data_IF_559573014235
#
_entry.id   IF_559573014235
#
_cell.length_a   1.000
_cell.length_b   1.000
_cell.length_c   1.000
_cell.angle_alpha   90.00
_cell.angle_beta   90.00
_cell.angle_gamma   90.00
#
_symmetry.space_group_name_H-M   'P 1'
#
loop_
_entity.id
_entity.type
_entity.pdbx_description
1 polymer ?
#
# COMPACT_ATOMS: atom_id res chain seq x y z
N UNK A 1 5.29 -1.08 5.65
CA UNK A 1 4.71 -1.26 4.03
C UNK A 1 4.93 -2.43 3.74
N UNK A 2 6.01 -2.09 2.83
CA UNK A 2 5.97 -3.44 2.45
C UNK A 2 6.94 -4.88 3.24
N UNK A 3 7.58 -4.66 3.83
CA UNK A 3 7.51 -5.79 4.96
C UNK A 3 6.40 -6.10 5.46
N UNK A 4 5.29 -5.13 5.30
CA UNK A 4 3.78 -5.79 6.45
C UNK A 4 3.21 -7.12 4.91
N UNK A 5 3.30 -6.30 3.54
CA UNK A 5 3.15 -6.61 2.65
C UNK A 5 3.85 -8.18 2.47
N UNK A 6 5.13 -8.27 2.55
CA UNK A 6 5.81 -9.04 2.64
C UNK A 6 5.54 -10.53 3.67
N UNK A 7 5.60 -9.74 4.90
CA UNK A 7 5.40 -10.85 6.03
C UNK A 7 3.52 -11.43 5.55
N UNK A 8 2.66 -10.99 5.15
CA UNK A 8 1.31 -11.34 4.75
C UNK A 8 1.02 -12.30 3.75
N UNK A 9 2.31 -12.41 2.49
CA UNK A 9 2.40 -13.04 1.63
C UNK A 9 3.02 -14.48 1.78
N UNK A 10 3.94 -14.23 2.87
CA UNK A 10 4.06 -15.67 3.60
C UNK A 10 3.42 -16.20 4.92
N UNK A 11 2.45 -15.68 5.31
CA UNK A 11 1.82 -16.16 6.20
C UNK A 11 0.88 -17.48 6.26
N UNK A 12 0.75 -18.43 6.88
CA UNK A 12 0.20 -19.38 6.68
C UNK A 12 -1.50 -18.96 6.62
N UNK A 13 -2.04 -17.81 7.36
CA UNK A 13 -3.06 -17.53 7.89
C UNK A 13 -3.42 -16.34 6.93
N UNK A 14 -3.83 -15.87 5.54
CA UNK A 14 -3.74 -14.35 5.38
C UNK A 14 -4.74 -13.71 5.55
N UNK A 15 -4.99 -12.99 6.25
CA UNK A 15 -5.80 -12.11 6.44
C UNK A 15 -5.70 -10.75 5.59
N UNK A 16 -6.31 -10.29 4.63
CA UNK A 16 -6.11 -9.46 3.91
C UNK A 16 -7.00 -8.11 4.72
N UNK A 17 -8.08 -8.55 5.55
CA UNK A 17 -8.48 -7.18 6.38
C UNK A 17 -7.33 -6.47 7.14
N UNK A 18 -6.47 -7.82 8.02
CA UNK A 18 -5.47 -6.80 8.74
C UNK A 18 -4.52 -6.44 7.92
N UNK A 19 -3.92 -7.06 6.88
CA UNK A 19 -3.23 -6.20 5.96
C UNK A 19 -3.80 -4.65 5.71
N UNK A 20 -4.93 -4.92 5.12
CA UNK A 20 -5.12 -3.75 4.83
C UNK A 20 -5.22 -2.25 6.05
N UNK A 21 -5.84 -2.69 7.21
CA UNK A 21 -5.73 -1.92 8.12
C UNK A 21 -4.31 -1.86 8.43
N UNK A 22 -3.22 -2.79 8.56
CA UNK A 22 -2.07 -2.26 8.84
C UNK A 22 -1.40 -1.43 7.72
N UNK A 23 -1.70 -1.56 6.24
CA UNK A 23 -0.87 -0.51 5.54
C UNK A 23 -1.58 0.77 5.87
N UNK A 24 -3.13 0.91 5.78
CA UNK A 24 -3.73 2.38 6.57
C UNK A 24 -3.21 3.46 7.53
N UNK A 25 -2.51 2.46 8.16
CA UNK A 25 -2.10 2.57 9.90
C UNK A 25 -0.76 3.41 9.68
N UNK A 26 -0.16 2.75 8.41
CA UNK A 26 1.29 3.16 7.72
C UNK A 26 1.20 4.35 7.01
N UNK A 27 0.01 4.65 6.11
CA UNK A 27 -0.22 5.59 5.50
C UNK A 27 -0.44 6.78 5.78
N UNK A 28 -1.48 6.55 7.13
CA UNK A 28 -1.70 8.23 8.22
C UNK A 28 0.07 8.39 8.73
N UNK A 29 0.40 7.17 9.26
CA UNK A 29 2.03 7.90 9.98
C UNK A 29 2.69 8.59 8.63
N UNK A 30 2.44 7.98 7.65
CA UNK A 30 3.24 8.69 6.31
C UNK A 30 3.20 10.49 6.43
N UNK A 31 1.69 9.91 6.25
CA UNK A 31 1.13 11.64 5.14
C UNK A 31 0.79 12.48 6.78
N UNK A 32 0.94 12.27 8.02
CA UNK A 32 0.53 13.21 9.13
C UNK A 32 2.09 13.70 9.30
N UNK A 33 2.93 13.37 9.04
CA UNK A 33 4.25 13.78 9.35
C UNK A 33 4.82 14.60 7.97
N UNK A 34 4.33 14.85 6.61
CA UNK A 34 4.85 15.14 5.28
C UNK A 34 5.14 16.77 5.88
N UNK A 35 6.52 16.97 5.77
CA UNK A 35 7.42 17.94 5.85
C UNK A 35 7.98 17.97 4.36
N UNK A 36 8.38 17.34 3.27
CA UNK A 36 9.01 17.49 2.41
C UNK A 36 8.10 17.87 1.26
N UNK A 37 9.33 19.04 0.39
CA UNK A 37 8.70 20.00 -0.55
C UNK A 37 9.67 19.87 -1.59
N UNK A 38 9.15 20.23 -3.08
CA UNK A 38 9.49 20.22 -4.23
C UNK A 38 9.71 19.35 -4.91
N UNK A 39 9.77 19.22 -6.03
CA UNK A 39 9.38 17.93 -7.33
C UNK A 39 9.23 16.36 -7.10
N UNK A 40 10.39 15.87 -5.93
CA UNK A 40 10.50 14.84 -5.47
C UNK A 40 9.59 14.58 -4.74
N UNK A 41 8.90 15.17 -3.71
CA UNK A 41 7.47 15.20 -3.10
C UNK A 41 6.07 15.03 -3.88
N UNK A 42 6.04 15.84 -5.50
CA UNK A 42 5.23 15.83 -5.81
C UNK A 42 5.12 14.39 -6.69
N UNK A 43 6.41 14.18 -7.32
CA UNK A 43 6.49 12.21 -7.61
C UNK A 43 6.26 11.48 -6.48
N UNK A 44 6.32 11.61 -5.46
CA UNK A 44 5.94 10.91 -4.29
C UNK A 44 4.25 10.59 -4.32
N UNK A 45 3.72 12.24 -4.20
CA UNK A 45 2.47 12.03 -4.06
C UNK A 45 1.56 11.42 -5.15
N UNK A 46 2.27 11.69 -6.82
CA UNK A 46 1.60 11.01 -7.54
C UNK A 46 1.41 9.66 -7.08
N UNK A 47 2.65 8.81 -6.77
CA UNK A 47 2.44 7.44 -6.54
C UNK A 47 1.15 6.99 -5.68
N UNK A 48 1.82 7.89 -4.12
CA UNK A 48 0.70 7.72 -3.27
C UNK A 48 -0.50 7.53 -3.18
N UNK A 49 -0.93 8.96 -3.83
CA UNK A 49 -2.43 9.03 -3.66
C UNK A 49 -3.30 7.61 -4.53
N UNK A 50 -3.03 6.77 -5.87
CA UNK A 50 -3.63 5.43 -6.02
C UNK A 50 -3.11 4.44 -5.40
N UNK A 51 -1.51 4.78 -4.38
CA UNK A 51 -1.89 3.42 -3.75
C UNK A 51 -2.78 3.44 -2.43
N UNK A 52 -3.10 4.99 -2.17
CA UNK A 52 -4.42 5.52 -0.89
C UNK A 52 -5.49 4.46 -1.15
N UNK A 53 -5.71 4.66 -2.44
CA UNK A 53 -7.56 4.52 -3.03
C UNK A 53 -7.35 2.60 -3.19
N UNK A 54 -6.00 2.14 -3.47
CA UNK A 54 -6.29 0.60 -3.44
C UNK A 54 -6.21 -0.23 -2.22
N UNK A 55 -5.42 0.73 -1.25
CA UNK A 55 -5.80 -0.14 0.22
C UNK A 55 -6.78 -0.06 0.67
N UNK A 56 -7.55 1.52 0.17
CA UNK A 56 -8.94 1.78 1.03
C UNK A 56 -9.86 0.63 0.30
N UNK A 57 -10.05 -0.24 -1.20
CA UNK A 57 -10.33 -0.91 -2.15
C UNK A 57 -10.44 -1.86 -1.32
N UNK A 58 -8.94 -2.47 -1.17
CA UNK A 58 -8.65 -3.50 0.15
C UNK A 58 -9.37 -3.70 0.78
N UNK A 59 -9.55 -2.72 1.84
CA UNK A 59 -10.26 -2.82 3.26
C UNK A 59 -11.52 -3.04 2.86
N UNK A 60 -12.58 -3.09 1.69
CA UNK A 60 -13.80 -2.83 1.51
C UNK A 60 -14.04 -4.44 0.94
N UNK A 61 -12.73 -5.05 0.06
CA UNK A 61 -13.44 -6.08 -0.32
C UNK A 61 -14.18 -7.21 0.27
N UNK A 62 -14.85 -7.98 -0.59
CA UNK A 62 -15.68 -8.81 0.01
C UNK A 62 -15.52 -10.49 0.49
N UNK A 63 -14.50 -10.46 -0.06
CA UNK A 63 -13.89 -11.90 -0.52
C UNK A 63 -12.19 -12.35 -1.13
N UNK A 64 -11.57 -12.97 -0.60
CA UNK A 64 -10.28 -13.20 -1.13
C UNK A 64 -10.13 -13.12 -2.94
N UNK A 65 -11.32 -13.44 -3.46
CA UNK A 65 -11.57 -13.32 -5.31
C UNK A 65 -11.44 -12.24 -5.03
N UNK A 66 -12.19 -10.89 -4.50
CA UNK A 66 -12.47 -9.61 -4.77
C UNK A 66 -10.83 -8.95 -4.28
N UNK A 67 -10.33 -9.63 -3.20
CA UNK A 67 -9.14 -8.56 -2.91
C UNK A 67 -7.85 -8.71 -3.58
N UNK A 68 -8.12 -9.98 -4.32
CA UNK A 68 -6.54 -10.67 -5.47
C UNK A 68 -6.47 -9.37 -6.04
N UNK A 69 -6.81 -8.88 -6.73
CA UNK A 69 -6.92 -7.96 -7.79
C UNK A 69 -5.90 -6.46 -6.98
N UNK A 70 -6.50 -6.28 -5.82
CA UNK A 70 -5.62 -5.30 -5.00
C UNK A 70 -4.44 -5.65 -4.61
N UNK A 71 -4.34 -7.21 -3.79
CA UNK A 71 -2.94 -7.40 -3.51
C UNK A 71 -2.12 -7.17 -4.82
N UNK A 72 -2.50 -7.45 -6.07
CA UNK A 72 -1.71 -7.63 -6.88
C UNK A 72 -1.34 -5.97 -7.36
N UNK A 73 -2.19 -5.21 -7.24
CA UNK A 73 -2.10 -3.57 -7.53
C UNK A 73 -0.83 -2.98 -6.60
N UNK A 74 -1.45 -3.14 -5.60
CA UNK A 74 0.03 -3.00 -3.99
C UNK A 74 1.56 -3.77 -4.31
N UNK A 75 1.14 -4.69 -5.08
CA UNK A 75 2.84 -5.61 -5.35
C UNK A 75 3.25 -4.66 -6.53
N UNK A 76 2.31 -4.33 -7.41
CA UNK A 76 3.04 -3.49 -8.25
C UNK A 76 3.34 -2.51 -8.25
N UNK A 77 2.52 -1.41 -7.23
CA UNK A 77 2.70 -0.20 -6.89
C UNK A 77 4.39 -0.23 -5.95
N UNK A 78 4.59 -1.44 -5.21
CA UNK A 78 6.39 -1.27 -4.35
C UNK A 78 7.37 -1.44 -5.52
N UNK A 79 6.80 -2.51 -6.70
CA UNK A 79 7.52 -2.71 -7.68
C UNK A 79 8.28 -0.94 -8.37
N UNK A 80 7.27 -0.42 -8.40
CA UNK A 80 6.91 0.96 -8.58
C UNK A 80 7.68 1.82 -8.27
N UNK A 81 7.64 1.89 -6.91
CA UNK A 81 8.33 2.68 -5.70
C UNK A 81 9.94 1.93 -5.86
N UNK A 82 10.04 0.73 -5.82
CA UNK A 82 11.72 0.57 -5.58
C UNK A 82 12.46 0.36 -6.79
N UNK A 83 11.43 1.03 -8.07
CA UNK A 83 12.26 1.26 -9.58
C UNK A 83 12.35 2.63 -9.25
N UNK A 84 11.86 3.52 -8.87
CA UNK A 84 11.82 5.08 -8.95
C UNK A 84 12.28 5.65 -7.33
N UNK A 85 12.17 5.32 -6.31
CA UNK A 85 12.29 5.93 -5.18
C UNK A 85 14.10 5.10 -4.17
N UNK A 86 13.93 3.82 -4.40
CA UNK A 86 15.13 3.36 -3.44
C UNK A 86 15.93 3.68 -3.91
#
# INVERSE_FOLDING_TARGET
>A
MEQDFSAYETAHNKDFKELAKSLQANIDLLTSNCTMKGKAHDELHKWLLPYIETVEELSEAKSEKDAAKFLQEIKSSFKTFNQYFQ
#
